data_IF_267539155651
#
_entry.id   IF_267539155651
#
_cell.length_a   1.000
_cell.length_b   1.000
_cell.length_c   1.000
_cell.angle_alpha   90.00
_cell.angle_beta   90.00
_cell.angle_gamma   90.00
#
_symmetry.space_group_name_H-M   'P 1'
#
loop_
_entity.id
_entity.type
_entity.pdbx_description
1 polymer ?
#
# COMPACT_ATOMS: atom_id res chain seq x y z
N UNK A 1 -39.46 55.10 -47.88
CA UNK A 1 -39.67 55.87 -46.78
C UNK A 1 -38.35 55.81 -45.94
N UNK A 2 -37.27 55.66 -46.08
CA UNK A 2 -36.08 57.03 -46.01
C UNK A 2 -35.53 57.03 -44.59
N UNK A 3 -34.26 56.57 -44.20
CA UNK A 3 -33.54 56.93 -43.19
C UNK A 3 -33.21 58.67 -43.30
N UNK A 4 -32.58 59.19 -42.76
CA UNK A 4 -31.12 58.94 -41.73
C UNK A 4 -30.80 59.21 -40.54
N UNK A 5 -29.62 59.32 -40.00
CA UNK A 5 -29.00 59.85 -39.29
C UNK A 5 -28.68 60.74 -37.83
N UNK A 6 -27.55 60.12 -37.13
CA UNK A 6 -26.56 60.89 -36.48
C UNK A 6 -26.48 61.29 -34.72
N UNK A 7 -25.57 61.03 -34.37
CA UNK A 7 -24.96 61.13 -33.20
C UNK A 7 -24.21 62.69 -32.88
N UNK A 8 -24.21 63.07 -32.14
CA UNK A 8 -22.86 63.35 -30.97
C UNK A 8 -22.42 63.52 -29.26
N UNK A 9 -21.68 63.23 -29.21
CA UNK A 9 -20.67 63.52 -27.91
C UNK A 9 -21.01 64.70 -26.49
N UNK A 10 -20.53 63.92 -25.86
CA UNK A 10 -19.47 64.08 -24.66
C UNK A 10 -20.23 65.84 -23.27
N UNK A 11 -19.32 64.85 -22.27
CA UNK A 11 -19.41 66.08 -21.38
C UNK A 11 -20.37 66.29 -20.22
N UNK A 12 -20.36 66.45 -19.11
CA UNK A 12 -19.43 66.60 -18.05
C UNK A 12 -19.88 66.76 -16.40
N UNK A 13 -19.77 66.24 -15.56
CA UNK A 13 -19.41 66.82 -14.44
C UNK A 13 -20.63 65.88 -13.45
N UNK A 14 -20.71 65.43 -12.44
CA UNK A 14 -19.84 65.52 -10.63
C UNK A 14 -21.07 66.24 -10.06
N UNK A 15 -21.08 65.76 -8.80
CA UNK A 15 -21.39 66.29 -7.03
C UNK A 15 -22.27 65.80 -6.65
N UNK A 16 -21.88 65.03 -5.61
CA UNK A 16 -23.05 64.99 -4.17
C UNK A 16 -24.80 64.56 -4.07
N UNK A 17 -25.06 63.63 -3.89
CA UNK A 17 -25.10 64.00 -2.10
C UNK A 17 -24.91 62.62 -1.41
N UNK A 18 -24.27 62.36 -0.37
CA UNK A 18 -25.02 62.87 1.23
C UNK A 18 -25.49 61.56 1.54
N UNK A 19 -24.95 60.67 2.50
CA UNK A 19 -24.79 60.68 3.92
C UNK A 19 -25.65 59.94 4.68
N UNK A 20 -24.96 59.72 5.68
CA UNK A 20 -26.07 59.05 6.68
C UNK A 20 -26.51 57.80 6.65
N UNK A 21 -26.82 56.23 7.51
CA UNK A 21 -25.79 56.84 9.26
C UNK A 21 -25.85 54.96 9.78
N UNK A 22 -24.79 54.83 10.14
CA UNK A 22 -25.12 54.61 11.85
C UNK A 22 -24.06 53.37 12.08
N UNK A 23 -22.97 53.88 12.74
CA UNK A 23 -22.52 53.80 13.82
C UNK A 23 -22.55 52.16 14.43
N UNK A 24 -21.67 51.09 14.64
CA UNK A 24 -21.25 51.55 16.20
C UNK A 24 -19.49 50.97 16.42
N UNK A 25 -19.29 51.46 17.14
CA UNK A 25 -17.51 50.93 17.75
C UNK A 25 -17.43 49.62 18.07
N UNK A 26 -16.29 48.90 18.44
CA UNK A 26 -15.32 49.57 18.64
C UNK A 26 -13.96 48.52 18.84
N UNK A 27 -13.26 48.18 18.42
CA UNK A 27 -12.03 48.02 19.27
C UNK A 27 -11.70 47.04 19.14
N UNK A 28 -10.60 46.66 19.20
CA UNK A 28 -9.36 45.29 19.74
C UNK A 28 -9.06 44.44 18.82
N UNK A 29 -7.02 44.71 18.60
CA UNK A 29 -6.68 43.66 17.87
C UNK A 29 -7.29 42.45 17.22
N UNK A 30 -7.02 41.99 16.62
CA UNK A 30 -7.04 41.42 15.18
C UNK A 30 -6.13 41.19 13.51
N UNK A 31 -5.20 42.32 13.39
CA UNK A 31 -4.03 42.25 12.57
C UNK A 31 -3.13 41.19 12.71
N UNK A 32 -3.13 40.10 11.94
CA UNK A 32 -1.26 39.97 11.36
C UNK A 32 -1.42 38.94 10.04
N UNK A 33 -2.39 38.10 9.93
CA UNK A 33 -2.27 36.97 9.17
C UNK A 33 -2.94 37.76 7.18
N UNK A 34 -4.18 38.86 7.62
CA UNK A 34 -4.87 38.65 6.16
C UNK A 34 -4.49 39.85 5.60
N UNK A 35 -3.86 41.11 6.29
CA UNK A 35 -2.76 41.74 5.72
C UNK A 35 -1.58 41.75 5.33
N UNK A 36 -1.09 40.63 6.04
CA UNK A 36 0.53 40.28 5.69
C UNK A 36 0.26 38.59 4.31
N UNK A 37 -0.66 38.29 4.69
CA UNK A 37 -1.36 37.54 3.35
C UNK A 37 -1.19 38.62 2.27
N UNK A 38 -1.99 39.60 1.80
CA UNK A 38 -2.11 40.57 1.11
C UNK A 38 -1.07 41.24 0.50
N UNK A 39 0.20 41.55 1.44
CA UNK A 39 1.01 42.31 1.00
C UNK A 39 2.32 41.09 0.46
N UNK A 40 2.18 40.21 0.68
CA UNK A 40 2.77 39.14 0.42
C UNK A 40 2.60 38.68 -1.35
N UNK A 41 1.42 38.47 -1.94
CA UNK A 41 0.55 38.27 -2.69
C UNK A 41 0.46 39.39 -3.65
N UNK A 42 0.68 40.87 -3.20
CA UNK A 42 0.84 42.08 -4.15
C UNK A 42 2.77 42.03 -4.22
N UNK A 43 3.56 41.39 -3.78
CA UNK A 43 4.91 41.32 -3.66
C UNK A 43 5.14 40.76 -5.27
N UNK A 44 4.48 39.33 -4.54
CA UNK A 44 4.83 38.17 -5.47
C UNK A 44 4.11 38.52 -6.85
N UNK A 45 3.26 39.07 -6.99
CA UNK A 45 2.64 39.19 -8.37
C UNK A 45 3.29 40.29 -8.95
N UNK A 46 4.00 41.66 -8.42
CA UNK A 46 4.45 42.25 -9.41
C UNK A 46 6.18 42.04 -9.55
N UNK A 47 6.53 40.87 -9.14
CA UNK A 47 7.72 40.11 -9.26
C UNK A 47 7.54 39.15 -10.51
N UNK A 48 6.45 38.78 -10.87
CA UNK A 48 5.91 37.73 -12.05
C UNK A 48 5.86 38.33 -13.13
N UNK A 49 5.72 40.08 -12.75
CA UNK A 49 4.93 41.00 -14.15
C UNK A 49 6.21 40.77 -14.91
N UNK A 50 7.59 40.85 -13.78
CA UNK A 50 8.50 41.56 -14.40
C UNK A 50 9.49 40.27 -15.72
N UNK A 51 9.00 38.93 -16.07
CA UNK A 51 9.67 38.11 -16.27
C UNK A 51 8.61 37.88 -17.62
N UNK A 52 8.82 38.35 -19.08
CA UNK A 52 8.78 38.67 -20.31
C UNK A 52 7.81 36.78 -21.01
N UNK A 53 6.86 36.67 -19.59
CA UNK A 53 5.96 35.06 -20.46
C UNK A 53 4.91 35.56 -20.73
N UNK A 54 4.23 35.15 -21.57
CA UNK A 54 2.88 35.18 -21.84
C UNK A 54 1.84 34.48 -20.64
N UNK A 55 0.88 35.08 -20.33
CA UNK A 55 -0.41 34.96 -19.15
C UNK A 55 -0.44 33.07 -19.07
N UNK A 56 -0.56 32.77 -20.10
CA UNK A 56 -1.08 31.41 -20.61
C UNK A 56 0.60 30.25 -20.00
N UNK A 57 1.41 30.81 -20.19
CA UNK A 57 2.89 29.77 -19.96
C UNK A 57 3.22 30.25 -17.90
N UNK A 58 2.76 31.07 -17.51
CA UNK A 58 3.15 31.28 -16.03
C UNK A 58 1.56 30.64 -15.45
N UNK A 59 0.32 30.07 -15.95
CA UNK A 59 -0.42 29.71 -15.71
C UNK A 59 0.06 28.07 -15.80
N UNK A 60 0.41 27.47 -16.56
CA UNK A 60 1.12 26.40 -17.22
C UNK A 60 2.11 25.97 -15.87
N UNK A 61 3.27 26.74 -15.51
CA UNK A 61 4.15 26.78 -14.69
C UNK A 61 3.43 26.70 -13.11
N UNK A 62 2.37 27.35 -12.94
CA UNK A 62 1.48 27.37 -11.43
C UNK A 62 0.69 25.68 -11.50
N UNK A 63 0.01 25.93 -12.36
CA UNK A 63 -0.29 24.39 -12.88
C UNK A 63 0.52 23.04 -11.91
N UNK A 64 1.74 23.11 -13.01
CA UNK A 64 2.79 22.28 -12.70
C UNK A 64 3.72 22.23 -11.28
N UNK A 65 3.69 23.63 -10.62
CA UNK A 65 3.76 23.30 -9.48
C UNK A 65 3.06 23.14 -8.50
N UNK A 66 1.80 22.77 -8.83
CA UNK A 66 0.79 22.74 -7.84
C UNK A 66 0.59 21.18 -7.85
N UNK A 67 1.02 20.85 -9.13
CA UNK A 67 0.73 18.95 -9.48
C UNK A 67 1.92 18.89 -8.44
N UNK A 68 3.20 19.14 -8.59
CA UNK A 68 4.47 19.08 -8.09
C UNK A 68 4.46 19.05 -6.49
N UNK A 69 3.85 20.22 -6.09
CA UNK A 69 3.69 20.14 -4.37
C UNK A 69 2.33 18.91 -4.17
N UNK A 70 1.37 18.52 -4.83
CA UNK A 70 0.49 17.62 -4.32
C UNK A 70 1.04 16.31 -4.15
N UNK A 71 2.14 16.11 -5.41
CA UNK A 71 2.63 14.44 -5.47
C UNK A 71 3.72 14.20 -4.12
N UNK A 72 4.72 15.80 -4.01
CA UNK A 72 5.25 15.99 -2.81
C UNK A 72 4.32 15.43 -1.67
N UNK A 73 3.41 16.55 -1.44
CA UNK A 73 3.13 16.05 -0.16
C UNK A 73 2.15 14.82 0.27
N UNK A 74 1.75 14.05 -0.94
CA UNK A 74 1.48 12.89 -1.07
C UNK A 74 2.15 11.66 -1.07
N UNK A 75 3.58 11.77 -1.45
CA UNK A 75 4.65 11.30 -1.16
C UNK A 75 5.18 11.32 0.39
N UNK A 76 5.00 12.74 0.84
CA UNK A 76 5.43 12.65 2.01
C UNK A 76 4.29 12.45 3.31
N UNK A 77 2.92 12.38 2.95
CA UNK A 77 1.80 11.76 3.58
C UNK A 77 2.21 9.94 3.61
N UNK A 78 2.46 9.61 2.93
CA UNK A 78 2.76 8.06 2.40
C UNK A 78 4.08 7.88 2.96
N UNK A 79 5.05 8.55 3.30
CA UNK A 79 6.49 8.41 4.08
C UNK A 79 6.14 8.76 5.42
N UNK A 80 5.09 9.16 5.64
CA UNK A 80 4.67 10.16 7.53
C UNK A 80 3.89 8.80 7.94
N UNK A 81 2.55 8.69 7.03
CA UNK A 81 1.67 7.14 7.40
C UNK A 81 2.47 6.12 7.66
N UNK A 82 2.94 5.92 6.72
CA UNK A 82 4.01 4.35 6.73
C UNK A 82 5.27 4.50 7.69
N UNK A 83 5.79 5.53 8.50
CA UNK A 83 5.71 5.58 9.61
C UNK A 83 5.41 5.48 11.19
N UNK A 84 4.18 6.13 10.91
CA UNK A 84 3.53 5.78 12.11
C UNK A 84 3.03 4.64 12.16
N UNK A 85 2.66 3.70 11.39
CA UNK A 85 2.85 1.77 12.02
C UNK A 85 3.91 1.40 12.41
N UNK A 86 5.62 1.77 12.51
CA UNK A 86 6.17 1.49 13.00
C UNK A 86 6.54 1.77 14.64
N UNK A 87 6.13 3.20 15.27
CA UNK A 87 6.59 3.79 16.22
C UNK A 87 4.82 3.14 16.91
N UNK A 88 3.84 2.61 16.63
CA UNK A 88 2.82 2.76 17.67
C UNK A 88 2.80 1.44 18.22
N UNK A 89 3.43 0.18 17.57
CA UNK A 89 3.63 -1.06 18.18
C UNK A 89 4.45 -1.25 19.40
N UNK A 90 5.02 -0.31 20.04
CA UNK A 90 6.09 -0.38 21.59
C UNK A 90 5.35 0.39 22.62
N UNK A 91 4.43 0.97 21.98
CA UNK A 91 3.67 1.89 23.10
C UNK A 91 2.20 1.23 23.89
N UNK A 92 2.21 -0.28 23.06
CA UNK A 92 0.93 -0.44 23.81
C UNK A 92 0.92 -1.56 25.05
N UNK A 93 2.26 -2.18 25.46
CA UNK A 93 2.62 -3.24 26.34
C UNK A 93 2.53 -2.79 27.46
N UNK A 94 1.64 -1.83 27.76
CA UNK A 94 1.01 -0.81 29.46
C UNK A 94 0.02 -1.07 30.19
N UNK A 95 -0.24 -1.53 31.27
CA UNK A 95 -2.03 -1.33 31.64
C UNK A 95 -2.67 -2.11 31.18
N UNK A 96 -2.74 -3.80 31.24
CA UNK A 96 -4.25 -4.36 31.61
C UNK A 96 -4.42 -5.65 32.11
N UNK A 97 -3.54 -6.17 33.37
CA UNK A 97 -4.90 -7.15 34.11
C UNK A 97 -4.51 -7.04 35.35
N UNK A 98 -5.36 -6.04 36.49
CA UNK A 98 -5.45 -6.73 37.72
C UNK A 98 -6.16 -7.97 38.32
N UNK A 99 -6.01 -8.24 39.24
CA UNK A 99 -6.80 -9.79 40.13
C UNK A 99 -6.93 -10.71 39.36
N UNK A 100 -5.85 -11.32 40.35
CA UNK A 100 -6.47 -12.45 40.98
C UNK A 100 -5.32 -13.17 42.54
N UNK A 101 -5.96 -13.68 43.33
CA UNK A 101 -5.10 -13.55 44.75
C UNK A 101 -5.43 -15.58 44.87
N UNK A 102 -4.59 -15.51 45.61
CA UNK A 102 -3.62 -17.10 46.78
C UNK A 102 -2.80 -17.51 45.73
N UNK A 103 -1.87 -18.69 45.79
CA UNK A 103 -1.84 -19.04 47.29
C UNK A 103 -0.24 -18.48 47.94
N UNK A 104 -0.37 -18.89 49.41
CA UNK A 104 1.30 -19.02 50.44
C UNK A 104 1.93 -19.74 50.64
N UNK A 105 3.04 -19.98 50.35
CA UNK A 105 3.86 -21.24 50.96
C UNK A 105 5.49 -21.01 49.79
N UNK A 106 6.18 -20.50 50.70
CA UNK A 106 7.10 -20.47 51.89
C UNK A 106 8.57 -21.08 52.06
N UNK A 107 9.09 -20.14 52.67
CA UNK A 107 11.10 -20.55 52.53
C UNK A 107 11.78 -20.92 51.72
N UNK A 108 13.40 -20.80 52.10
CA UNK A 108 13.69 -20.12 52.26
C UNK A 108 15.43 -20.50 52.01
N UNK A 109 16.43 -19.99 51.46
CA UNK A 109 17.78 -20.07 51.82
C UNK A 109 18.61 -20.76 50.33
N UNK A 110 19.92 -20.81 49.98
CA UNK A 110 20.81 -20.25 49.79
C UNK A 110 21.55 -20.26 48.56
N UNK A 111 22.74 -19.57 48.81
CA UNK A 111 23.59 -19.06 47.69
C UNK A 111 24.11 -20.23 46.92
N UNK A 112 24.56 -20.60 45.77
CA UNK A 112 26.16 -20.84 45.24
C UNK A 112 26.34 -20.19 43.73
N UNK A 113 27.34 -19.64 43.80
CA UNK A 113 27.80 -18.77 42.68
C UNK A 113 28.79 -19.60 42.15
N UNK A 114 28.71 -20.10 40.82
CA UNK A 114 29.30 -20.78 40.10
C UNK A 114 29.46 -20.14 38.47
N UNK A 115 30.40 -19.69 37.66
CA UNK A 115 31.11 -18.86 36.90
C UNK A 115 31.16 -20.25 35.69
N UNK A 116 30.52 -20.09 34.70
CA UNK A 116 30.56 -21.28 33.73
C UNK A 116 29.87 -20.18 32.21
N UNK A 117 31.34 -19.81 31.57
CA UNK A 117 31.95 -19.84 30.19
C UNK A 117 30.57 -19.04 29.21
N UNK A 118 30.36 -18.44 28.68
CA UNK A 118 29.93 -17.79 27.47
C UNK A 118 30.56 -18.99 26.46
N UNK A 119 29.38 -18.53 25.36
CA UNK A 119 29.62 -19.26 23.77
C UNK A 119 27.43 -19.29 23.67
N UNK A 120 27.51 -18.65 21.97
CA UNK A 120 27.01 -18.97 21.17
C UNK A 120 24.99 -18.48 21.34
N UNK A 121 25.28 -17.12 20.92
CA UNK A 121 24.21 -16.43 20.36
C UNK A 121 23.72 -17.10 19.61
N UNK A 122 22.68 -18.17 19.66
CA UNK A 122 21.58 -18.44 18.74
C UNK A 122 20.77 -17.19 18.68
N UNK A 123 21.15 -17.25 17.39
CA UNK A 123 19.64 -15.95 16.34
C UNK A 123 18.69 -16.90 16.50
N UNK A 124 17.87 -16.05 17.83
CA UNK A 124 16.28 -16.75 17.80
C UNK A 124 15.97 -15.62 16.95
N UNK A 125 14.98 -17.06 16.03
CA UNK A 125 14.42 -16.39 15.01
C UNK A 125 13.12 -16.30 15.45
N UNK A 126 13.35 -14.59 15.19
CA UNK A 126 12.05 -14.01 16.08
C UNK A 126 10.27 -14.79 15.63
N UNK A 127 10.31 -15.97 15.62
CA UNK A 127 8.87 -16.08 15.39
C UNK A 127 7.79 -15.17 15.56
N UNK A 128 7.69 -13.96 14.59
CA UNK A 128 6.28 -12.98 14.47
C UNK A 128 5.46 -13.77 14.34
N UNK A 129 4.61 -13.49 16.18
CA UNK A 129 3.13 -13.69 16.34
C UNK A 129 2.44 -13.98 14.91
N UNK A 130 1.64 -14.52 14.54
CA UNK A 130 1.06 -14.56 13.40
C UNK A 130 0.28 -13.29 13.37
N UNK A 131 0.24 -12.79 12.67
CA UNK A 131 -0.50 -11.39 12.28
C UNK A 131 -1.69 -12.19 11.21
N UNK A 132 -2.86 -11.45 12.18
CA UNK A 132 -4.15 -12.63 11.73
C UNK A 132 -4.50 -12.05 10.37
N UNK A 133 -3.92 -12.26 9.51
CA UNK A 133 -4.04 -12.37 8.17
C UNK A 133 -5.54 -12.71 7.54
N UNK A 134 -6.46 -13.49 8.19
CA UNK A 134 -7.43 -13.63 8.30
C UNK A 134 -7.65 -15.14 7.34
N UNK A 135 -9.07 -15.77 7.45
CA UNK A 135 -9.26 -16.99 6.87
C UNK A 135 -9.82 -17.18 5.60
N UNK A 136 -10.03 -18.39 4.56
CA UNK A 136 -10.11 -18.42 3.73
C UNK A 136 -10.80 -19.66 3.47
N UNK A 137 -11.77 -19.67 3.36
CA UNK A 137 -13.04 -20.97 2.58
C UNK A 137 -13.23 -21.22 1.31
N UNK A 138 -12.66 -22.88 1.18
CA UNK A 138 -12.84 -23.06 -0.04
C UNK A 138 -12.88 -24.75 -0.22
N UNK A 139 -13.15 -25.44 -1.34
CA UNK A 139 -13.55 -26.47 -1.68
C UNK A 139 -13.03 -27.27 -2.64
N UNK A 140 -12.67 -28.49 -2.56
CA UNK A 140 -12.01 -29.40 -3.60
C UNK A 140 -12.54 -30.00 -3.66
N UNK A 141 -12.87 -31.03 -5.35
CA UNK A 141 -13.17 -31.83 -5.54
C UNK A 141 -12.60 -32.24 -7.16
N UNK A 142 -12.47 -33.88 -6.76
CA UNK A 142 -11.49 -34.12 -8.01
C UNK A 142 -12.89 -35.27 -9.01
N UNK A 143 -12.65 -34.74 -9.89
CA UNK A 143 -13.22 -35.78 -11.05
C UNK A 143 -12.34 -36.93 -11.69
N UNK A 144 -12.25 -38.44 -11.28
CA UNK A 144 -11.76 -39.13 -11.91
C UNK A 144 -12.21 -39.64 -12.97
N UNK A 145 -13.14 -39.70 -13.60
CA UNK A 145 -13.56 -39.70 -14.55
C UNK A 145 -13.06 -38.96 -15.89
N UNK A 146 -12.64 -37.46 -15.83
CA UNK A 146 -12.66 -36.05 -16.41
C UNK A 146 -10.86 -36.09 -16.01
N UNK A 147 -10.85 -36.39 -15.29
CA UNK A 147 -9.14 -36.54 -14.80
C UNK A 147 -8.82 -35.25 -14.73
N UNK A 148 -9.93 -34.12 -13.96
CA UNK A 148 -9.66 -32.81 -13.27
C UNK A 148 -10.00 -32.33 -11.89
N UNK A 149 -9.53 -31.17 -11.15
CA UNK A 149 -8.91 -30.92 -10.19
C UNK A 149 -9.92 -29.66 -10.11
N UNK A 150 -11.02 -29.75 -9.40
CA UNK A 150 -12.49 -28.52 -9.42
C UNK A 150 -11.85 -28.14 -7.92
N UNK A 151 -11.73 -26.31 -8.19
CA UNK A 151 -11.53 -25.77 -6.48
C UNK A 151 -12.58 -24.72 -6.77
N UNK A 152 -13.21 -24.99 -5.44
CA UNK A 152 -14.18 -23.78 -5.52
C UNK A 152 -13.59 -22.68 -4.45
N UNK A 153 -13.53 -21.29 -4.69
CA UNK A 153 -13.26 -20.11 -3.92
C UNK A 153 -14.28 -19.90 -3.49
N UNK A 154 -14.90 -20.10 -2.08
CA UNK A 154 -16.52 -19.57 -1.60
C UNK A 154 -15.95 -17.99 -1.49
N UNK A 155 -15.41 -17.84 0.01
CA UNK A 155 -15.43 -16.66 0.45
C UNK A 155 -14.06 -16.30 1.42
N UNK A 156 -13.91 -15.29 2.01
CA UNK A 156 -12.61 -14.66 2.53
C UNK A 156 -13.16 -14.21 4.17
N UNK A 157 -12.90 -14.07 5.42
CA UNK A 157 -13.35 -13.42 6.57
C UNK A 157 -12.26 -12.96 7.17
N UNK A 158 -12.48 -11.68 7.70
CA UNK A 158 -11.51 -10.87 8.64
C UNK A 158 -9.86 -10.43 8.29
N UNK A 159 -10.20 -10.23 6.85
CA UNK A 159 -8.82 -9.93 5.94
C UNK A 159 -8.87 -8.51 6.56
N UNK A 160 -7.20 -8.47 6.98
CA UNK A 160 -6.73 -7.29 6.79
C UNK A 160 -6.71 -5.56 6.28
N UNK A 161 -7.59 -4.82 6.35
CA UNK A 161 -7.72 -3.58 5.94
C UNK A 161 -6.27 -2.56 5.78
N UNK A 162 -6.06 -2.57 4.02
CA UNK A 162 -4.64 -2.50 3.42
C UNK A 162 -4.74 -0.79 3.25
N UNK A 163 -5.78 -0.61 2.17
CA UNK A 163 -6.12 0.47 2.01
C UNK A 163 -6.28 1.61 3.45
N UNK A 164 -6.09 3.04 2.80
CA UNK A 164 -5.94 3.94 3.81
C UNK A 164 -7.53 4.38 3.71
N UNK A 165 -8.57 4.07 3.43
CA UNK A 165 -10.22 3.79 3.60
C UNK A 165 -10.08 3.23 4.67
N UNK A 166 -9.39 2.04 5.28
CA UNK A 166 -10.20 1.21 6.26
C UNK A 166 -10.64 -0.40 5.78
N UNK A 167 -10.42 -0.19 4.51
CA UNK A 167 -11.26 -1.32 3.78
C UNK A 167 -9.99 -1.70 2.70
N UNK A 168 -10.29 -3.14 1.56
CA UNK A 168 -9.68 -4.06 0.98
C UNK A 168 -10.45 -4.29 -0.38
N UNK A 169 -9.99 -4.18 -1.37
CA UNK A 169 -10.46 -4.82 -2.70
C UNK A 169 -10.04 -6.02 -2.67
N UNK A 170 -10.21 -6.91 -1.99
CA UNK A 170 -9.79 -8.24 -2.41
C UNK A 170 -10.03 -8.77 -3.66
N UNK A 171 -9.40 -10.36 -3.96
CA UNK A 171 -9.34 -10.81 -4.91
C UNK A 171 -8.15 -11.95 -4.80
N UNK A 172 -8.61 -13.11 -4.79
CA UNK A 172 -7.69 -14.82 -4.82
C UNK A 172 -7.05 -14.82 -6.75
N UNK A 173 -6.37 -15.61 -6.24
CA UNK A 173 -5.14 -16.40 -7.53
C UNK A 173 -4.84 -17.15 -6.94
N UNK A 174 -5.87 -17.62 -7.99
CA UNK A 174 -5.29 -19.84 -7.50
C UNK A 174 -4.45 -20.48 -8.55
N UNK A 175 -3.23 -21.16 -8.71
CA UNK A 175 -2.30 -21.93 -9.20
C UNK A 175 -2.21 -23.06 -8.45
N UNK A 176 -1.39 -23.72 -9.43
CA UNK A 176 -0.61 -25.17 -8.83
C UNK A 176 0.81 -25.25 -8.91
N UNK A 177 1.40 -25.45 -7.95
CA UNK A 177 2.89 -25.57 -7.81
C UNK A 177 3.47 -27.13 -8.07
N UNK A 178 4.17 -27.78 -9.34
CA UNK A 178 5.05 -26.35 -9.95
C UNK A 178 4.88 -25.68 -11.16
N UNK A 179 3.54 -26.28 -11.89
CA UNK A 179 2.97 -25.44 -12.82
C UNK A 179 2.18 -23.94 -12.42
N UNK A 180 3.46 -23.17 -12.32
CA UNK A 180 2.91 -21.33 -11.92
C UNK A 180 2.44 -20.64 -13.36
N UNK A 181 2.20 -21.54 -14.31
CA UNK A 181 2.03 -20.91 -15.43
C UNK A 181 0.33 -21.14 -16.16
N UNK A 182 -0.47 -21.86 -15.33
CA UNK A 182 -2.00 -21.77 -15.17
C UNK A 182 -2.11 -20.63 -13.94
N UNK A 183 -2.61 -20.10 -14.14
CA UNK A 183 -3.33 -19.17 -12.81
C UNK A 183 -4.49 -18.76 -13.30
N UNK A 184 -5.38 -19.11 -12.04
CA UNK A 184 -6.99 -18.30 -11.92
C UNK A 184 -7.00 -16.88 -11.48
N UNK A 185 -7.93 -16.07 -11.49
CA UNK A 185 -7.74 -15.01 -10.63
C UNK A 185 -9.46 -14.84 -10.17
N UNK A 186 -10.05 -14.63 -9.41
CA UNK A 186 -11.69 -14.25 -8.71
C UNK A 186 -11.81 -12.86 -9.71
N UNK A 187 -13.02 -12.52 -9.75
CA UNK A 187 -13.49 -11.57 -9.34
C UNK A 187 -13.07 -10.56 -8.27
N UNK A 188 -12.75 -8.94 -8.55
CA UNK A 188 -12.46 -8.12 -7.66
C UNK A 188 -13.53 -7.81 -6.39
N UNK A 189 -13.37 -8.04 -5.17
CA UNK A 189 -14.45 -7.60 -4.47
C UNK A 189 -14.29 -5.94 -4.05
N UNK A 190 -15.00 -5.32 -4.14
CA UNK A 190 -14.26 -3.70 -3.47
C UNK A 190 -14.55 -3.34 -2.14
N UNK A 191 -13.93 -2.77 -1.29
CA UNK A 191 -14.53 -2.08 0.12
C UNK A 191 -15.06 -3.39 0.73
N UNK A 192 -13.98 -4.31 0.73
CA UNK A 192 -14.84 -5.35 1.60
C UNK A 192 -13.48 -6.46 2.72
N UNK A 193 -13.86 -6.51 3.90
CA UNK A 193 -12.82 -7.67 4.64
C UNK A 193 -13.52 -8.54 4.51
N UNK A 194 -14.84 -8.77 4.05
CA UNK A 194 -15.66 -10.56 3.88
C UNK A 194 -15.91 -10.45 2.64
N UNK A 195 -15.26 -10.99 1.28
CA UNK A 195 -15.53 -10.95 0.35
C UNK A 195 -16.17 -12.50 0.07
N UNK A 196 -17.89 -12.42 -0.62
CA UNK A 196 -17.74 -13.81 -0.83
C UNK A 196 -17.81 -13.95 -2.63
N UNK A 197 -16.72 -14.97 -2.54
CA UNK A 197 -16.78 -14.80 -4.07
C UNK A 197 -17.57 -15.70 -4.99
N UNK A 198 -17.56 -17.26 -4.24
CA UNK A 198 -18.45 -18.33 -4.95
C UNK A 198 -17.90 -18.40 -6.34
N UNK A 199 -16.75 -18.67 -6.63
CA UNK A 199 -15.97 -18.81 -8.07
C UNK A 199 -15.53 -20.29 -8.20
N UNK A 200 -15.77 -21.03 -8.74
CA UNK A 200 -15.14 -22.30 -9.25
C UNK A 200 -14.07 -22.85 -10.09
N UNK A 201 -13.16 -22.91 -10.27
CA UNK A 201 -11.72 -23.07 -11.48
C UNK A 201 -11.70 -24.81 -11.64
N UNK A 202 -11.38 -24.85 -12.59
CA UNK A 202 -10.97 -26.59 -13.11
C UNK A 202 -9.76 -26.64 -14.09
N UNK A 203 -8.74 -27.10 -12.96
CA UNK A 203 -7.62 -27.94 -13.62
C UNK A 203 -7.21 -29.18 -14.17
N UNK A 204 -7.09 -29.55 -15.43
CA UNK A 204 -6.93 -30.50 -15.88
C UNK A 204 -5.86 -31.18 -15.72
N UNK A 205 -5.49 -32.23 -14.85
CA UNK A 205 -4.77 -32.62 -14.55
C UNK A 205 -4.91 -33.88 -13.91
N UNK A 206 -3.91 -34.92 -14.43
CA UNK A 206 -4.20 -36.28 -13.90
C UNK A 206 -3.89 -36.63 -12.37
N UNK A 207 -4.48 -37.65 -11.80
CA UNK A 207 -4.40 -37.99 -10.61
C UNK A 207 -3.20 -38.14 -10.04
N UNK A 208 -2.34 -39.26 -10.89
CA UNK A 208 -1.01 -39.51 -10.58
C UNK A 208 -0.28 -38.53 -10.61
N UNK A 209 -0.10 -37.28 -11.41
CA UNK A 209 0.63 -36.27 -11.07
C UNK A 209 0.41 -35.45 -10.04
N UNK A 210 -1.11 -35.21 -9.66
CA UNK A 210 -1.77 -34.36 -8.24
C UNK A 210 -0.80 -34.57 -7.16
N UNK A 211 -0.37 -35.55 -6.92
CA UNK A 211 -0.03 -36.14 -5.34
C UNK A 211 1.35 -35.26 -5.47
N UNK A 212 2.49 -34.66 -6.65
CA UNK A 212 3.54 -34.10 -6.67
C UNK A 212 3.05 -32.47 -6.57
N UNK A 213 2.19 -32.63 -6.67
CA UNK A 213 1.62 -31.13 -6.53
C UNK A 213 1.08 -30.20 -4.92
N UNK A 214 1.30 -28.31 -5.38
CA UNK A 214 0.56 -27.79 -4.34
C UNK A 214 -0.18 -26.93 -4.81
N UNK A 215 -1.50 -26.91 -4.39
CA UNK A 215 -2.33 -26.12 -4.79
C UNK A 215 -1.96 -24.64 -3.99
N UNK A 216 -2.13 -23.30 -4.12
CA UNK A 216 -1.64 -22.10 -3.79
C UNK A 216 -3.06 -21.49 -4.24
N UNK A 217 -3.61 -21.06 -3.03
CA UNK A 217 -4.45 -19.90 -3.24
C UNK A 217 -4.63 -18.60 -2.54
N UNK A 218 -3.59 -17.70 -3.06
CA UNK A 218 -3.09 -16.50 -2.65
C UNK A 218 -3.97 -15.27 -2.68
N UNK A 219 -4.29 -14.42 -1.45
CA UNK A 219 -5.36 -13.44 -1.85
C UNK A 219 -4.40 -11.67 -2.05
N UNK A 220 -4.83 -11.22 -2.83
CA UNK A 220 -4.20 -10.18 -3.15
C UNK A 220 -5.25 -8.63 -3.00
N UNK A 221 -4.81 -7.76 -3.00
CA UNK A 221 -5.55 -6.44 -2.28
C UNK A 221 -5.57 -5.66 -3.71
N UNK A 222 -6.43 -5.79 -4.52
CA UNK A 222 -6.32 -4.76 -6.02
C UNK A 222 -6.23 -3.29 -5.73
N UNK A 223 -5.30 -2.56 -6.53
CA UNK A 223 -4.77 -1.25 -6.24
C UNK A 223 -4.97 -0.65 -7.56
N UNK A 224 -5.53 0.15 -7.61
CA UNK A 224 -5.54 0.79 -8.91
C UNK A 224 -4.20 1.98 -9.41
N UNK A 225 -3.45 2.36 -8.38
CA UNK A 225 -2.65 3.02 -8.96
C UNK A 225 -1.52 2.50 -7.99
N UNK A 226 -0.98 1.81 -7.55
CA UNK A 226 0.12 0.76 -6.89
C UNK A 226 -0.17 -0.48 -7.44
N UNK A 227 1.35 -1.43 -7.29
CA UNK A 227 0.99 -2.78 -7.01
C UNK A 227 0.45 -3.17 -6.38
N UNK A 228 -0.56 -4.26 -6.84
CA UNK A 228 -1.43 -5.20 -5.56
C UNK A 228 -0.28 -5.48 -4.77
N UNK A 229 -0.91 -5.09 -3.10
CA UNK A 229 -0.61 -5.81 -2.02
C UNK A 229 -0.89 -7.37 -2.00
N UNK A 230 0.09 -8.45 -1.54
CA UNK A 230 -0.53 -9.70 -0.68
C UNK A 230 -0.77 -9.72 0.88
N UNK A 231 -2.54 -9.84 0.80
CA UNK A 231 -2.68 -10.09 2.32
C UNK A 231 -2.19 -11.55 3.05
N UNK A 232 -2.41 -12.73 2.24
CA UNK A 232 -1.97 -14.04 2.54
C UNK A 232 -2.00 -14.99 1.75
N UNK A 233 -1.18 -15.59 1.81
CA UNK A 233 -1.70 -17.35 1.04
C UNK A 233 -2.24 -18.66 2.01
N UNK A 234 -3.08 -19.19 0.93
CA UNK A 234 -3.12 -20.98 1.49
C UNK A 234 -2.34 -21.35 0.60
N UNK A 235 -1.36 -22.54 1.27
CA UNK A 235 -0.94 -23.56 0.68
C UNK A 235 -1.46 -25.03 0.99
N UNK A 236 -1.73 -26.11 0.17
CA UNK A 236 -2.57 -27.11 0.45
C UNK A 236 -2.21 -28.11 -0.44
N UNK A 237 -0.83 -29.02 0.23
CA UNK A 237 -0.14 -30.28 -0.72
C UNK A 237 -1.01 -31.00 -1.21
N UNK A 238 -1.35 -31.50 -1.84
CA UNK A 238 -2.35 -32.33 -2.71
C UNK A 238 -2.25 -33.47 -2.31
N UNK A 239 -1.03 -34.45 -1.90
CA UNK A 239 -0.60 -35.59 -1.12
C UNK A 239 -1.54 -35.74 0.01
N UNK A 240 -1.80 -34.45 1.18
CA UNK A 240 -2.53 -34.55 2.48
C UNK A 240 -3.57 -34.35 2.54
N UNK A 241 -4.47 -34.03 1.59
CA UNK A 241 -6.20 -34.43 1.10
C UNK A 241 -6.71 -35.48 0.18
N UNK A 242 -7.76 -35.66 1.36
CA UNK A 242 -8.40 -37.16 0.74
C UNK A 242 -8.95 -36.45 -0.38
N UNK A 243 -8.98 -37.01 -2.12
CA UNK A 243 -9.81 -35.97 -3.02
C UNK A 243 -11.07 -37.02 -3.23
N UNK A 244 -10.90 -38.39 -2.42
CA UNK A 244 -12.58 -39.18 -2.79
C UNK A 244 -13.77 -38.88 -2.32
N UNK A 245 -13.93 -37.36 -1.89
CA UNK A 245 -15.16 -36.78 -1.56
C UNK A 245 -15.14 -35.09 -1.75
N UNK A 246 -15.98 -34.33 -1.64
CA UNK A 246 -15.78 -32.97 -2.06
C UNK A 246 -15.43 -32.58 -0.64
N UNK A 247 -14.13 -31.58 -0.44
CA UNK A 247 -13.71 -31.34 0.82
C UNK A 247 -13.92 -29.77 0.79
N UNK A 248 -14.49 -29.10 1.82
CA UNK A 248 -14.96 -27.90 2.21
C UNK A 248 -14.52 -27.48 3.37
N UNK A 249 -13.43 -26.90 3.47
CA UNK A 249 -12.89 -26.25 5.02
C UNK A 249 -12.61 -24.99 5.04
N UNK A 250 -12.53 -24.11 6.13
CA UNK A 250 -11.87 -22.96 6.60
C UNK A 250 -10.20 -23.02 6.98
N UNK A 251 -9.42 -22.48 6.02
CA UNK A 251 -8.09 -22.59 6.79
C UNK A 251 -7.50 -20.55 7.27
N UNK A 252 -6.75 -20.68 7.85
CA UNK A 252 -6.05 -19.43 8.06
C UNK A 252 -5.08 -19.22 7.10
N UNK A 253 -5.02 -17.72 6.91
CA UNK A 253 -4.27 -17.28 5.98
C UNK A 253 -2.82 -16.85 6.45
N UNK A 254 -1.49 -17.62 5.89
CA UNK A 254 -0.18 -17.62 6.01
C UNK A 254 0.68 -16.38 5.53
N UNK A 255 1.64 -15.54 5.69
CA UNK A 255 2.40 -14.46 5.65
C UNK A 255 2.64 -14.88 3.66
N UNK A 256 2.01 -14.50 2.72
CA UNK A 256 2.62 -14.69 1.44
C UNK A 256 3.55 -13.88 1.14
N UNK A 257 4.55 -14.56 0.55
CA UNK A 257 5.86 -14.69 -0.09
C UNK A 257 5.16 -13.77 -1.12
N UNK A 258 6.01 -12.53 -1.12
CA UNK A 258 5.22 -11.32 -1.94
C UNK A 258 5.61 -12.29 -3.44
N UNK A 259 5.07 -12.16 -4.26
CA UNK A 259 5.64 -12.74 -5.59
C UNK A 259 6.82 -12.10 -5.66
N UNK A 260 7.98 -13.13 -6.10
CA UNK A 260 9.52 -12.62 -6.11
C UNK A 260 9.44 -12.07 -7.42
N UNK A 261 9.97 -11.11 -7.80
CA UNK A 261 10.15 -10.13 -9.05
C UNK A 261 10.94 -11.47 -10.16
N UNK A 262 10.47 -11.60 -10.82
CA UNK A 262 10.89 -13.43 -11.67
C UNK A 262 12.43 -12.94 -12.14
N UNK A 263 13.22 -13.68 -11.72
CA UNK A 263 14.46 -13.36 -11.18
C UNK A 263 14.91 -12.87 -12.83
N UNK A 264 15.68 -11.54 -12.97
CA UNK A 264 15.85 -11.39 -14.18
C UNK A 264 17.36 -11.63 -14.96
N UNK A 265 17.74 -12.56 -13.87
CA UNK A 265 19.25 -12.79 -14.13
C UNK A 265 20.19 -11.72 -13.03
N UNK A 266 21.68 -12.39 -12.88
CA UNK A 266 22.58 -11.84 -12.19
C UNK A 266 23.70 -11.24 -12.95
N UNK A 267 23.85 -10.09 -12.42
CA UNK A 267 25.13 -9.46 -13.58
C UNK A 267 26.50 -8.78 -12.11
N UNK A 268 27.34 -9.69 -12.81
CA UNK A 268 28.68 -9.18 -12.22
C UNK A 268 29.57 -8.07 -12.45
N UNK A 269 29.87 -7.50 -11.53
CA UNK A 269 30.61 -5.81 -11.84
C UNK A 269 31.64 -5.81 -11.16
N UNK A 270 32.64 -4.97 -11.84
CA UNK A 270 34.06 -4.34 -10.75
C UNK A 270 33.87 -3.30 -10.93
N UNK A 271 33.72 -2.33 -9.71
CA UNK A 271 33.69 -0.69 -9.01
C UNK A 271 35.37 -0.31 -9.17
N UNK A 272 35.65 0.15 -9.93
CA UNK A 272 37.37 1.53 -9.23
C UNK A 272 37.01 2.61 -9.26
N UNK A 273 37.05 3.36 -8.42
CA UNK A 273 36.68 4.88 -8.34
C UNK A 273 39.01 5.50 -7.38
N UNK A 274 38.90 5.87 -8.50
CA UNK A 274 40.25 7.29 -8.29
C UNK A 274 39.84 8.10 -8.15
N UNK A 275 39.78 8.77 -6.70
CA UNK A 275 38.83 10.07 -6.46
C UNK A 275 40.30 11.86 -7.10
N UNK A 276 41.55 11.25 -6.93
CA UNK A 276 42.56 12.16 -7.50
C UNK A 276 42.37 12.94 -9.11
N UNK A 277 41.86 11.89 -9.74
CA UNK A 277 41.48 12.15 -11.08
C UNK A 277 40.08 12.21 -11.13
N UNK A 278 38.92 11.81 -10.12
CA UNK A 278 37.92 11.99 -10.50
C UNK A 278 37.36 11.34 -11.22
N UNK A 279 37.98 9.83 -11.65
CA UNK A 279 37.43 8.74 -12.46
C UNK A 279 37.17 7.67 -12.14
N UNK A 280 35.55 7.58 -12.28
CA UNK A 280 34.80 5.73 -11.69
C UNK A 280 35.10 4.87 -12.78
N UNK A 281 35.47 4.16 -13.11
CA UNK A 281 35.95 2.90 -13.99
C UNK A 281 34.16 1.39 -13.23
N UNK A 282 33.85 1.38 -14.25
CA UNK A 282 32.85 0.66 -14.02
C UNK A 282 33.31 -1.07 -14.72
N UNK A 283 33.35 -1.58 -14.97
CA UNK A 283 34.20 -3.40 -15.58
C UNK A 283 32.48 -4.04 -15.65
N UNK A 284 31.63 -4.22 -16.47
CA UNK A 284 30.50 -5.52 -16.33
C UNK A 284 31.69 -6.73 -16.72
N UNK A 285 31.64 -7.62 -15.79
CA UNK A 285 32.58 -9.05 -15.63
C UNK A 285 31.77 -10.17 -16.75
N UNK A 286 30.75 -10.13 -16.27
CA UNK A 286 29.91 -11.35 -16.34
C UNK A 286 28.20 -11.24 -16.35
N UNK A 287 27.61 -11.89 -17.06
CA UNK A 287 25.81 -12.05 -16.77
C UNK A 287 25.44 -13.44 -16.56
N UNK A 288 24.88 -13.54 -16.06
CA UNK A 288 24.21 -15.26 -15.99
C UNK A 288 22.48 -15.62 -15.44
N UNK A 289 21.73 -16.47 -15.81
CA UNK A 289 20.73 -16.55 -15.60
C UNK A 289 19.66 -15.15 -16.16
N UNK A 290 20.21 -14.50 -17.34
CA UNK A 290 19.64 -13.54 -17.64
C UNK A 290 18.04 -14.31 -18.53
N UNK A 291 16.93 -13.71 -18.42
CA UNK A 291 15.47 -13.79 -18.71
C UNK A 291 15.69 -13.66 -20.41
N UNK A 292 15.27 -14.82 -21.08
CA UNK A 292 15.00 -14.48 -22.77
C UNK A 292 13.91 -13.15 -22.82
N UNK A 293 14.00 -12.43 -23.55
CA UNK A 293 13.10 -10.93 -23.69
C UNK A 293 13.41 -11.43 -25.63
N UNK A 294 12.06 -12.14 -26.20
CA UNK A 294 11.67 -11.81 -27.37
C UNK A 294 10.57 -10.40 -28.17
#
# INVERSE_FOLDING_TARGET
NQEPIVAPATTTATISTGLLDNSTESGGAGESKEDMFATIKDKFFNEIQKIPLPPWALIAIAVVAGLLLLTCCFCICKKCCCKKKKNKKEKGKGMKNAMNMKDMKGGQDDDDAETGLTEGEGEGEEEKEPENLGKLQFSLDYDFQANQLTVGVLQAAELPALDMGGTSDPYVKVFLLPDKKKKYETKVHRKTLNPAFNETFTFKVPYQELGGKTLVMAIYDFDRFSKHDIIGEVKVPMNTVDLGQPIEEWRDLQGGEKEEPEKLGDICTSLRYVPTAGKLTVCILEAKNLKKMD
#
